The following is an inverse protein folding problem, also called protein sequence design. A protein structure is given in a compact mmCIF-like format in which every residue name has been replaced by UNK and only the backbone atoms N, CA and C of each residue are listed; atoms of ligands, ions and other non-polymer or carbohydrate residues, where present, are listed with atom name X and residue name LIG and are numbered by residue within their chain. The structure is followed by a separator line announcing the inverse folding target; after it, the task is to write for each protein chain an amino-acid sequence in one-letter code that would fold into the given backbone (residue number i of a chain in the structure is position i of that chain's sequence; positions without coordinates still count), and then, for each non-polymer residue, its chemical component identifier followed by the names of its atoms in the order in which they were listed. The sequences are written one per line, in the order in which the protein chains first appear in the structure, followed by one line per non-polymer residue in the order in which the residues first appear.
data_IF_987225704367
#
_entry.id   IF_987225704367
#
_cell.length_a   1.000
_cell.length_b   1.000
_cell.length_c   1.000
_cell.angle_alpha   90.00
_cell.angle_beta   90.00
_cell.angle_gamma   90.00
#
_symmetry.space_group_name_H-M   'P 1'
#
loop_
_entity.id
_entity.type
_entity.pdbx_description
1 polymer ?
#
# COMPACT_ATOMS: atom_id res chain seq x y z
N UNK A 1 -7.33 6.44 22.18
CA UNK A 1 -6.73 6.96 20.58
C UNK A 1 -5.82 6.45 20.00
N UNK A 2 -6.52 5.55 19.16
CA UNK A 2 -5.17 4.79 18.26
C UNK A 2 -4.81 5.36 17.05
N UNK A 3 -3.64 6.26 17.17
CA UNK A 3 -3.25 6.99 15.64
C UNK A 3 -2.05 5.52 14.98
N UNK A 4 -2.30 6.02 13.66
CA UNK A 4 -1.10 5.54 12.43
C UNK A 4 -0.58 6.78 11.78
N UNK A 5 0.94 6.53 12.04
CA UNK A 5 1.74 7.80 11.47
C UNK A 5 2.08 7.13 9.71
N UNK A 6 2.26 8.24 8.80
CA UNK A 6 2.67 8.11 7.35
C UNK A 6 4.04 8.73 7.00
N UNK A 7 4.77 8.05 6.84
CA UNK A 7 6.10 8.11 6.17
C UNK A 7 6.51 7.92 4.88
N UNK A 8 7.90 8.66 4.44
CA UNK A 8 8.49 8.30 3.46
C UNK A 8 9.34 7.20 3.70
N UNK A 9 10.47 6.77 2.50
CA UNK A 9 10.88 5.77 2.38
C UNK A 9 12.40 6.50 3.21
N UNK A 10 12.59 7.43 3.12
CA UNK A 10 14.13 8.07 3.52
C UNK A 10 13.60 8.95 4.92
N UNK A 11 12.42 9.31 5.87
CA UNK A 11 12.18 9.65 6.78
C UNK A 11 13.15 9.09 7.87
N UNK A 12 13.84 9.59 9.12
CA UNK A 12 14.37 9.08 10.04
C UNK A 12 13.78 8.25 10.77
N UNK A 13 13.72 7.23 11.36
CA UNK A 13 13.25 6.41 11.72
C UNK A 13 13.68 6.69 13.55
N UNK A 14 14.68 7.57 13.72
CA UNK A 14 15.00 7.68 15.42
C UNK A 14 13.93 8.69 16.18
N UNK A 15 13.72 9.35 14.68
CA UNK A 15 12.53 10.92 15.01
C UNK A 15 10.97 10.25 15.42
N UNK A 16 10.71 9.27 15.66
CA UNK A 16 9.46 8.48 15.10
C UNK A 16 8.70 8.63 16.56
N UNK A 17 7.56 9.29 16.42
CA UNK A 17 6.72 9.04 18.24
C UNK A 17 5.96 7.81 18.40
N UNK A 18 5.52 7.03 19.41
CA UNK A 18 5.20 5.94 19.89
C UNK A 18 3.90 5.46 19.39
N UNK A 19 3.62 5.26 18.16
CA UNK A 19 2.80 4.85 17.28
C UNK A 19 2.85 2.94 17.14
N UNK A 20 2.05 2.27 16.82
CA UNK A 20 1.68 0.84 16.41
C UNK A 20 2.09 0.71 15.20
N UNK A 21 1.16 1.27 14.03
CA UNK A 21 1.07 1.23 12.36
C UNK A 21 2.15 2.14 11.84
N UNK A 22 2.56 1.77 11.17
CA UNK A 22 3.60 3.05 10.04
C UNK A 22 3.21 2.05 8.84
N UNK A 23 2.76 3.92 8.22
CA UNK A 23 2.37 3.79 6.48
C UNK A 23 4.05 4.04 6.01
N UNK A 24 3.92 3.34 5.33
CA UNK A 24 5.40 3.62 4.28
C UNK A 24 4.78 4.34 2.56
N UNK A 25 5.32 5.37 1.96
CA UNK A 25 4.88 5.71 1.32
C UNK A 25 5.69 5.11 0.17
N UNK A 26 5.42 4.73 -0.77
CA UNK A 26 6.09 4.71 -2.21
C UNK A 26 5.94 5.76 -3.28
N UNK A 27 7.32 6.85 -3.16
CA UNK A 27 7.54 7.66 -3.77
C UNK A 27 7.26 7.98 -5.59
N UNK A 28 6.45 8.39 -6.26
CA UNK A 28 6.54 8.71 -7.55
C UNK A 28 8.04 8.56 -8.48
N UNK A 29 8.03 7.09 -9.40
CA UNK A 29 9.31 7.20 -9.67
C UNK A 29 10.57 6.56 -8.97
N UNK A 30 10.04 6.19 -7.51
CA UNK A 30 10.93 5.72 -6.94
C UNK A 30 11.17 4.39 -6.72
N UNK A 31 11.95 3.60 -5.95
CA UNK A 31 12.05 1.83 -6.22
C UNK A 31 11.36 1.09 -5.79
N UNK A 32 10.11 0.18 -5.44
CA UNK A 32 9.64 -0.28 -4.47
C UNK A 32 10.52 -0.89 -3.54
N UNK A 33 11.72 -0.90 -3.99
CA UNK A 33 12.73 -1.61 -2.69
C UNK A 33 13.19 -0.74 -2.10
N UNK A 34 12.96 0.15 -1.82
CA UNK A 34 13.54 1.53 -1.00
C UNK A 34 12.26 1.50 0.21
N UNK A 35 10.91 1.22 -0.07
CA UNK A 35 9.82 1.14 0.54
C UNK A 35 10.05 -0.10 1.37
N UNK A 36 10.16 -1.30 0.84
CA UNK A 36 10.19 -2.76 1.60
C UNK A 36 11.64 -2.53 2.40
N UNK A 37 12.92 -1.96 2.01
CA UNK A 37 13.56 -2.10 3.03
C UNK A 37 12.95 -0.93 4.46
N UNK A 38 12.41 -0.29 4.04
CA UNK A 38 12.40 0.77 4.93
C UNK A 38 11.20 0.00 6.15
N UNK A 39 10.83 -0.63 5.39
CA UNK A 39 9.52 -1.61 6.20
C UNK A 39 10.18 -2.94 7.06
N UNK A 40 10.80 -3.08 6.37
CA UNK A 40 11.97 -3.92 7.28
C UNK A 40 12.49 -3.64 8.47
N UNK A 41 13.35 -2.15 8.17
CA UNK A 41 14.22 -1.11 9.84
C UNK A 41 13.00 -1.04 10.55
N UNK A 42 11.83 -1.00 10.32
CA UNK A 42 10.18 -0.54 11.06
C UNK A 42 10.24 -1.85 11.75
N UNK A 43 10.15 -2.93 11.58
CA UNK A 43 9.72 -4.24 11.61
C UNK A 43 10.99 -4.46 12.88
N UNK A 44 12.23 -4.13 12.62
CA UNK A 44 13.25 -4.64 13.64
C UNK A 44 13.16 -3.42 15.11
N UNK A 45 12.50 -2.17 14.48
CA UNK A 45 12.51 -1.30 15.79
C UNK A 45 11.02 -1.87 16.74
N UNK A 46 10.29 -2.58 16.10
CA UNK A 46 9.36 -2.79 16.87
C UNK A 46 7.95 -2.24 16.34
N UNK A 47 7.89 -1.32 15.05
CA UNK A 47 6.45 -0.80 14.33
C UNK A 47 6.04 -2.31 13.90
N UNK A 48 4.52 -1.63 13.55
CA UNK A 48 4.00 -2.49 12.26
C UNK A 48 4.09 -1.72 11.13
N UNK A 49 5.43 -1.93 10.19
CA UNK A 49 4.86 -1.02 8.73
C UNK A 49 3.65 -1.60 7.99
N UNK A 50 3.58 -0.48 7.14
CA UNK A 50 2.36 -0.86 5.98
C UNK A 50 2.61 -0.34 4.91
N UNK A 51 3.33 -1.11 3.99
CA UNK A 51 4.00 -0.53 2.82
C UNK A 51 2.44 -0.24 1.56
N UNK A 52 2.94 0.99 1.21
CA UNK A 52 1.86 1.16 -0.22
C UNK A 52 2.16 0.38 -1.12
N UNK A 53 1.16 -0.07 -1.80
CA UNK A 53 1.55 -0.49 -3.16
C UNK A 53 0.88 -0.30 -4.27
N UNK A 54 1.11 0.96 -4.77
CA UNK A 54 0.38 1.36 -5.97
C UNK A 54 0.52 0.82 -7.01
N UNK A 55 -0.59 0.89 -7.46
CA UNK A 55 -0.74 0.05 -9.18
C UNK A 55 -0.53 0.54 -9.68
N UNK A 56 0.00 2.05 -10.46
CA UNK A 56 0.56 2.46 -11.48
C UNK A 56 1.53 2.90 -11.28
N UNK A 57 2.54 2.69 -10.47
CA UNK A 57 3.86 2.62 -10.16
C UNK A 57 4.67 1.28 -9.95
N UNK A 58 3.78 0.55 -9.95
CA UNK A 58 4.57 -1.08 -10.86
C UNK A 58 4.37 -1.83 -11.95
N UNK A 59 5.66 -2.14 -12.97
CA UNK A 59 5.37 -2.34 -14.28
C UNK A 59 4.56 -3.40 -14.58
N UNK A 60 5.13 -4.46 -13.63
CA UNK A 60 4.22 -5.98 -14.24
C UNK A 60 4.37 -6.93 -12.94
N UNK A 61 3.50 -7.73 -13.20
CA UNK A 61 3.53 -9.16 -12.19
C UNK A 61 4.53 -9.71 -12.18
N UNK A 62 5.82 -9.65 -12.00
CA UNK A 62 7.13 -10.36 -12.05
C UNK A 62 7.42 -9.00 -10.65
N UNK A 63 7.48 -7.72 -10.97
CA UNK A 63 7.55 -6.72 -9.98
C UNK A 63 6.94 -7.11 -8.43
N UNK A 64 5.44 -6.70 -9.03
CA UNK A 64 4.46 -7.09 -7.77
C UNK A 64 5.02 -8.24 -7.24
N UNK A 65 5.45 -9.37 -7.78
CA UNK A 65 5.83 -10.76 -6.59
C UNK A 65 6.79 -10.43 -5.83
N UNK A 66 8.14 -9.68 -6.88
CA UNK A 66 9.24 -9.77 -5.61
C UNK A 66 8.88 -8.44 -4.58
N UNK A 67 7.74 -7.23 -5.00
CA UNK A 67 7.77 -6.91 -3.75
C UNK A 67 7.24 -7.01 -2.87
N UNK A 68 6.12 -7.79 -2.77
CA UNK A 68 5.39 -8.49 -2.05
C UNK A 68 6.61 -10.04 -1.48
N UNK A 69 7.24 -10.37 -1.97
CA UNK A 69 8.15 -11.49 -1.35
C UNK A 69 9.16 -10.87 -0.91
N UNK A 70 9.60 -9.53 -1.07
CA UNK A 70 10.89 -8.81 -0.13
C UNK A 70 10.06 -8.50 1.06
N UNK A 71 8.92 -7.81 0.94
CA UNK A 71 7.88 -7.74 2.17
C UNK A 71 7.64 -8.68 3.45
N UNK A 72 7.15 -9.80 2.48
CA UNK A 72 7.24 -11.00 3.56
C UNK A 72 8.70 -11.23 4.14
N UNK A 73 9.91 -11.58 3.26
CA UNK A 73 10.74 -11.90 3.82
C UNK A 73 11.38 -10.69 5.18
N UNK A 74 10.98 -9.68 5.38
CA UNK A 74 11.28 -8.54 5.90
C UNK A 74 10.55 -8.70 7.07
N UNK A 75 9.33 -9.68 7.19
CA UNK A 75 8.71 -9.59 8.65
C UNK A 75 7.44 -8.74 8.47
N UNK A 76 6.97 -8.00 7.14
CA UNK A 76 5.32 -7.52 6.45
C UNK A 76 4.66 -8.05 6.75
N UNK A 77 3.59 -7.93 7.72
CA UNK A 77 2.19 -8.51 7.88
C UNK A 77 0.94 -7.89 6.96
N UNK A 78 1.03 -6.72 7.18
CA UNK A 78 0.42 -6.41 6.11
C UNK A 78 0.53 -5.02 5.54
N UNK A 79 -0.62 -4.79 4.22
CA UNK A 79 0.09 -3.68 3.59
C UNK A 79 -0.88 -3.00 2.53
N UNK A 80 -1.48 -1.84 1.83
CA UNK A 80 -2.09 -0.81 1.61
C UNK A 80 -2.01 -0.76 0.06
N UNK A 81 -3.18 -1.31 -0.64
CA UNK A 81 -2.93 -1.73 -1.89
C UNK A 81 -3.99 -0.19 -2.50
N UNK A 82 -3.28 0.52 -2.84
CA UNK A 82 -3.99 1.77 -3.66
C UNK A 82 -3.64 2.25 -5.31
N UNK A 83 -4.27 2.53 -5.73
CA UNK A 83 -4.52 3.44 -7.46
C UNK A 83 -2.84 4.04 -7.66
N UNK A 84 -2.74 5.11 -7.00
CA UNK A 84 -1.46 5.84 -7.19
C UNK A 84 -2.05 6.99 -7.81
N UNK A 85 -1.29 8.27 -7.93
CA UNK A 85 -2.22 9.50 -8.25
C UNK A 85 -1.06 9.87 -9.33
N UNK A 86 -0.57 9.04 -10.36
CA UNK A 86 0.42 9.09 -11.51
C UNK A 86 -0.13 8.70 -12.41
N UNK A 87 0.22 8.57 -14.00
CA UNK A 87 -0.22 7.80 -14.68
C UNK A 87 0.78 6.60 -14.92
N UNK A 88 -0.28 5.57 -15.09
CA UNK A 88 0.49 4.24 -15.04
C UNK A 88 1.60 3.62 -16.03
N UNK A 89 2.80 3.08 -15.04
CA UNK A 89 3.86 2.59 -16.07
C UNK A 89 3.64 1.92 -16.41
N UNK A 90 3.20 0.81 -15.97
CA UNK A 90 3.00 -0.43 -16.60
C UNK A 90 1.52 -0.96 -16.87
N UNK A 91 1.16 -2.11 -16.66
CA UNK A 91 0.15 -2.80 -17.19
C UNK A 91 -0.72 -2.47 -16.05
N UNK A 92 -0.52 -2.33 -14.88
CA UNK A 92 -1.36 -1.92 -13.66
C UNK A 92 -2.49 -0.06 -13.62
N UNK A 93 -3.61 -0.17 -13.61
CA UNK A 93 -4.42 0.87 -13.56
C UNK A 93 -5.07 1.01 -12.15
N UNK A 94 -5.20 0.28 -11.66
CA UNK A 94 -6.21 0.13 -10.46
C UNK A 94 -5.78 -0.68 -9.29
N UNK A 95 -6.10 -0.09 -8.00
CA UNK A 95 -5.47 -1.60 -6.95
C UNK A 95 -6.50 -3.05 -7.04
N UNK A 96 -7.83 -2.74 -7.78
CA UNK A 96 -8.26 -4.14 -8.24
C UNK A 96 -7.60 -5.00 -9.21
N UNK A 97 -6.46 -4.14 -10.25
CA UNK A 97 -5.97 -5.46 -11.16
C UNK A 97 -4.71 -5.85 -10.13
N UNK A 98 -4.14 -5.25 -9.02
CA UNK A 98 -2.88 -6.05 -8.18
C UNK A 98 -3.91 -6.73 -7.60
N UNK A 99 -4.93 -6.21 -6.92
CA UNK A 99 -5.40 -7.52 -5.83
C UNK A 99 -5.89 -8.87 -6.94
N UNK A 100 -6.58 -8.65 -7.84
CA UNK A 100 -7.28 -9.86 -8.70
C UNK A 100 -5.99 -11.49 -9.23
N UNK A 101 -4.56 -10.40 -8.96
CA UNK A 101 -3.76 -11.50 -9.54
C UNK A 101 -3.34 -12.66 -8.75
N UNK A 102 -4.26 -12.49 -7.02
CA UNK A 102 -4.27 -13.67 -6.47
C UNK A 102 -2.74 -13.64 -5.90
N UNK A 103 -1.84 -12.90 -5.76
CA UNK A 103 -0.11 -12.82 -5.71
C UNK A 103 -0.43 -12.07 -4.00
N UNK A 104 -0.95 -11.70 -3.29
CA UNK A 104 -0.82 -11.45 -1.86
C UNK A 104 -1.71 -12.21 -0.60
N UNK A 105 -1.10 -13.65 -1.18
CA UNK A 105 -2.20 -14.82 -0.46
C UNK A 105 -0.99 -14.57 1.01
N UNK A 106 -1.57 -14.80 1.98
CA UNK A 106 -0.97 -14.66 3.21
C UNK A 106 -0.73 -13.75 3.92
N UNK A 107 -1.51 -12.49 3.20
CA UNK A 107 -0.61 -10.85 3.74
C UNK A 107 -2.19 -10.47 4.36
N UNK A 108 -2.27 -9.71 5.24
CA UNK A 108 -3.40 -8.70 5.58
C UNK A 108 -3.11 -7.16 4.42
N UNK A 109 -4.41 -6.98 3.74
CA UNK A 109 -4.80 -6.28 2.71
C UNK A 109 -5.78 -5.32 3.23
N UNK A 110 -5.18 -3.54 3.17
CA UNK A 110 -6.29 -2.76 3.38
C UNK A 110 -5.99 -2.32 2.15
N UNK A 111 -7.40 -1.33 1.72
CA UNK A 111 -7.57 -0.39 0.36
C UNK A 111 -8.59 0.79 1.02
N UNK A 112 -8.20 1.61 0.17
CA UNK A 112 -8.11 3.19 0.12
C UNK A 112 -10.05 3.08 -0.14
N UNK A 113 -10.49 4.07 0.97
CA UNK A 113 -11.93 4.18 0.98
C UNK A 113 -11.57 5.83 0.98
N UNK A 114 -13.12 6.53 0.12
CA UNK A 114 -12.98 7.58 -0.10
C UNK A 114 -14.69 8.06 0.58
N UNK A 115 -14.70 8.36 1.85
CA UNK A 115 -16.04 8.49 2.50
C UNK A 115 -17.14 9.72 1.59
N UNK A 116 -16.45 10.75 1.87
CA UNK A 116 -16.90 12.27 1.38
C UNK A 116 -16.72 12.32 -0.22
N UNK A 117 -16.15 11.03 -0.73
CA UNK A 117 -15.83 11.39 -2.42
C UNK A 117 -14.54 11.77 -2.94
N UNK A 118 -14.54 12.00 -4.21
CA UNK A 118 -13.18 12.45 -4.00
C UNK A 118 -13.32 13.24 -5.63
N UNK A 119 -12.80 14.57 -6.11
CA UNK A 119 -12.68 15.45 -6.64
C UNK A 119 -12.50 15.11 -8.19
N UNK A 120 -11.64 13.91 -8.49
CA UNK A 120 -11.31 13.58 -9.88
C UNK A 120 -12.14 12.86 -10.34
N UNK A 121 -13.26 11.92 -9.43
CA UNK A 121 -13.65 10.09 -9.31
C UNK A 121 -14.95 10.76 -8.81
N UNK A 122 -15.93 10.10 -9.66
CA UNK A 122 -17.58 10.25 -9.89
C UNK A 122 -17.39 9.30 -8.57
N UNK A 123 -18.99 9.66 -7.94
CA UNK A 123 -19.51 9.00 -6.76
C UNK A 123 -19.82 7.80 -7.15
N UNK A 124 -20.44 7.34 -7.78
CA UNK A 124 -20.44 6.03 -8.59
C UNK A 124 -19.41 4.92 -9.19
N UNK A 125 -18.14 6.05 -9.44
CA UNK A 125 -16.98 4.68 -9.69
C UNK A 125 -16.27 4.91 -8.59
N UNK A 126 -16.76 5.38 -7.71
CA UNK A 126 -16.07 5.34 -6.32
C UNK A 126 -16.57 3.81 -5.69
N UNK A 127 -17.78 4.03 -5.65
CA UNK A 127 -18.66 2.74 -5.15
C UNK A 127 -18.14 1.91 -5.92
N UNK A 128 -18.63 1.79 -7.15
CA UNK A 128 -18.39 0.09 -8.14
C UNK A 128 -16.66 0.35 -7.90
N UNK A 129 -15.81 0.91 -7.26
CA UNK A 129 -14.23 0.29 -7.21
C UNK A 129 -14.35 -0.19 -5.87
N UNK A 130 -14.94 0.16 -5.08
CA UNK A 130 -15.17 -0.72 -3.10
C UNK A 130 -15.73 -1.78 -3.31
N UNK A 131 -16.63 -2.05 -4.09
CA UNK A 131 -17.52 -3.25 -4.28
C UNK A 131 -16.58 -4.49 -4.97
N UNK A 132 -16.07 -3.63 -6.28
CA UNK A 132 -15.13 -4.46 -6.65
C UNK A 132 -13.54 -5.18 -5.89
N UNK A 133 -12.82 -4.18 -4.74
CA UNK A 133 -12.31 -4.76 -4.24
C UNK A 133 -12.19 -5.20 -2.88
N UNK A 134 -13.70 -5.26 -2.44
CA UNK A 134 -14.09 -5.61 -1.27
C UNK A 134 -13.76 -7.30 -1.11
N UNK A 135 -13.88 -7.80 -1.85
CA UNK A 135 -13.69 -9.42 -1.71
C UNK A 135 -12.35 -10.03 -1.43
N UNK A 136 -10.99 -9.05 -1.94
CA UNK A 136 -10.09 -8.76 -1.67
C UNK A 136 -9.12 -8.20 -0.39
N UNK A 137 -10.07 -7.20 0.31
CA UNK A 137 -9.62 -6.51 1.61
C UNK A 137 -9.92 -7.27 2.82
N UNK A 138 -9.25 -6.87 3.68
CA UNK A 138 -8.88 -7.26 4.94
C UNK A 138 -9.69 -5.79 5.72
N UNK A 139 -9.23 -4.76 5.18
CA UNK A 139 -9.55 -3.58 6.27
C UNK A 139 -9.30 -2.16 4.96
N UNK A 140 -10.61 -0.87 5.62
CA UNK A 140 -10.58 0.03 4.45
C UNK A 140 -9.87 0.69 5.43
N UNK A 141 -8.95 1.68 4.42
CA UNK A 141 -8.47 2.83 5.16
C UNK A 141 -9.50 4.32 4.57
N UNK A 142 -9.86 4.97 5.44
CA UNK A 142 -10.29 6.40 5.09
C UNK A 142 -9.15 7.56 5.34
N UNK A 143 -9.62 8.25 3.71
CA UNK A 143 -9.13 9.34 4.58
C UNK A 143 -9.90 10.51 3.84
#
# INVERSE_FOLDING_TARGET
MNFSLEIGPHTDLDTLPEVKDVYVTMLPGGDYKETADKSGDLVKKGFNPVPHFPARSINNEEELKDYISRCKDLGVKQILAIGGSRDPVGKFDSSYQILETGLFDGIKIGIAGHPEGSPDISDSELEKAMIDKKPYADYIVTQ
#
